data_IF_537548436767
#
_entry.id   IF_537548436767
#
_cell.length_a   1.000
_cell.length_b   1.000
_cell.length_c   1.000
_cell.angle_alpha   90.00
_cell.angle_beta   90.00
_cell.angle_gamma   90.00
#
_symmetry.space_group_name_H-M   'P 1'
#
loop_
_entity.id
_entity.type
_entity.pdbx_description
1 polymer ?
#
# COMPACT_ATOMS: atom_id res chain seq x y z
N UNK A 1 9.57 19.97 -14.66
CA UNK A 1 10.70 18.65 -14.95
C UNK A 1 10.70 17.96 -13.37
N UNK A 2 10.63 17.58 -12.91
CA UNK A 2 11.45 16.72 -11.86
C UNK A 2 12.06 15.41 -11.50
N UNK A 3 13.38 15.70 -12.10
CA UNK A 3 14.01 14.27 -11.88
C UNK A 3 15.56 14.53 -11.34
N UNK A 4 15.61 15.01 -10.11
CA UNK A 4 16.76 15.02 -9.63
C UNK A 4 16.93 14.52 -7.84
N UNK A 5 16.60 13.60 -7.14
CA UNK A 5 16.36 13.09 -5.91
C UNK A 5 16.18 11.81 -5.35
N UNK A 6 16.52 10.30 -6.89
CA UNK A 6 16.69 9.19 -6.77
C UNK A 6 17.48 8.72 -7.24
N UNK A 7 18.67 8.73 -6.80
CA UNK A 7 20.09 8.11 -6.87
C UNK A 7 21.01 7.83 -6.01
N UNK A 8 20.27 7.82 -4.58
CA UNK A 8 21.18 7.04 -3.37
C UNK A 8 20.21 6.35 -2.54
N UNK A 9 19.72 5.47 -2.36
CA UNK A 9 19.46 4.15 -1.75
C UNK A 9 19.34 3.12 -2.09
N UNK A 10 20.27 1.97 -2.33
CA UNK A 10 20.28 0.73 -2.72
C UNK A 10 19.06 0.32 -3.36
N UNK A 11 18.61 -0.28 -4.47
CA UNK A 11 19.41 -1.60 -4.70
C UNK A 11 19.56 -2.65 -4.39
N UNK A 12 17.97 -3.61 -4.96
CA UNK A 12 17.52 -4.55 -5.07
C UNK A 12 16.16 -4.80 -5.39
N UNK A 13 16.42 -4.42 -6.97
CA UNK A 13 15.05 -5.33 -7.92
C UNK A 13 14.27 -4.31 -8.45
N UNK A 14 14.28 -3.80 -9.52
CA UNK A 14 13.98 -3.89 -10.83
C UNK A 14 12.67 -3.76 -11.70
N UNK A 15 12.00 -3.76 -12.47
CA UNK A 15 11.33 -4.27 -13.88
C UNK A 15 9.65 -4.30 -13.49
N UNK A 16 9.23 -4.30 -14.76
CA UNK A 16 7.28 -4.55 -14.23
C UNK A 16 7.30 -5.82 -14.53
N UNK A 17 7.74 -7.00 -13.69
CA UNK A 17 7.04 -8.25 -13.37
C UNK A 17 8.33 -8.85 -12.88
N UNK A 18 7.91 -9.88 -11.60
CA UNK A 18 8.73 -10.80 -11.18
C UNK A 18 9.55 -10.49 -9.46
N UNK A 19 8.40 -10.56 -8.92
CA UNK A 19 9.04 -10.43 -7.36
C UNK A 19 7.36 -9.70 -6.77
N UNK A 20 6.57 -10.70 -5.14
CA UNK A 20 6.14 -9.61 -4.82
C UNK A 20 6.62 -8.30 -4.20
N UNK A 21 5.85 -6.87 -4.86
CA UNK A 21 6.15 -5.62 -4.70
C UNK A 21 6.47 -5.52 -2.74
N UNK A 22 7.67 -4.88 -2.53
CA UNK A 22 8.03 -4.75 -0.79
C UNK A 22 6.79 -4.10 -0.90
N UNK A 23 5.74 -4.66 0.64
CA UNK A 23 4.88 -3.77 0.90
C UNK A 23 4.97 -2.36 1.22
N UNK A 24 6.04 -1.63 0.95
CA UNK A 24 6.19 -0.32 1.00
C UNK A 24 5.83 0.24 0.00
N UNK A 25 6.24 -0.41 -1.21
CA UNK A 25 5.73 0.70 -2.74
C UNK A 25 4.50 0.05 -2.68
N UNK A 26 3.81 -0.84 -2.06
CA UNK A 26 1.90 -1.05 -2.22
C UNK A 26 1.72 0.43 -1.53
N UNK A 27 2.33 0.38 -0.20
CA UNK A 27 2.30 1.79 0.25
C UNK A 27 2.02 2.80 -0.53
N UNK A 28 2.99 3.29 -1.06
CA UNK A 28 3.50 4.37 -1.63
C UNK A 28 1.92 4.24 -3.07
N UNK A 29 1.86 3.50 -3.87
CA UNK A 29 0.59 3.43 -4.63
C UNK A 29 -0.60 3.30 -3.75
N UNK A 30 -1.08 2.99 -2.57
CA UNK A 30 -2.09 3.53 -1.99
C UNK A 30 -2.03 4.88 -1.77
N UNK A 31 -1.07 5.73 -1.45
CA UNK A 31 -0.96 7.36 -0.93
C UNK A 31 -1.26 7.77 -2.43
N UNK A 32 -0.49 7.37 -3.91
CA UNK A 32 -0.45 8.03 -4.96
C UNK A 32 -1.47 7.79 -5.29
N UNK A 33 -2.48 6.39 -5.30
CA UNK A 33 -4.04 6.62 -5.89
C UNK A 33 -5.40 6.80 -4.99
N UNK A 34 -4.76 7.27 -3.65
CA UNK A 34 -5.58 7.77 -3.09
C UNK A 34 -5.77 9.61 -3.18
N UNK A 35 -4.42 10.03 -3.77
CA UNK A 35 -4.32 11.64 -4.22
C UNK A 35 -4.75 11.86 -5.34
N UNK A 36 -4.65 10.82 -6.51
CA UNK A 36 -4.57 11.41 -7.73
C UNK A 36 -5.60 10.52 -8.42
N UNK A 37 -6.70 9.73 -7.75
CA UNK A 37 -8.47 9.40 -8.14
C UNK A 37 -8.20 8.92 -9.64
N UNK A 38 -6.85 7.85 -9.24
CA UNK A 38 -6.64 6.78 -10.64
C UNK A 38 -7.03 5.81 -10.77
N UNK A 39 -7.11 5.43 -11.70
CA UNK A 39 -7.37 3.49 -12.19
C UNK A 39 -6.41 2.99 -11.22
N UNK A 40 -6.49 1.79 -10.83
CA UNK A 40 -5.43 0.78 -10.00
C UNK A 40 -5.90 0.79 -8.66
N UNK A 41 -6.59 1.34 -8.07
CA UNK A 41 -6.70 0.76 -6.60
C UNK A 41 -7.43 -0.59 -6.55
N UNK A 42 -8.11 -0.82 -7.13
CA UNK A 42 -8.54 -2.10 -7.49
C UNK A 42 -7.47 -3.22 -7.48
N UNK A 43 -6.50 -3.21 -8.47
CA UNK A 43 -5.20 -3.68 -8.20
C UNK A 43 -4.40 -3.98 -6.98
N UNK A 44 -4.36 -2.54 -6.43
CA UNK A 44 -3.63 -2.49 -5.05
C UNK A 44 -4.14 -3.01 -4.04
N UNK A 45 -5.12 -3.04 -4.32
CA UNK A 45 -6.51 -4.24 -3.18
C UNK A 45 -6.02 -5.26 -3.38
N UNK A 46 -6.17 -5.99 -4.57
CA UNK A 46 -5.68 -7.10 -4.85
C UNK A 46 -4.49 -7.87 -4.54
N UNK A 47 -3.28 -6.97 -4.73
CA UNK A 47 -1.99 -7.15 -3.93
C UNK A 47 -1.72 -7.51 -2.98
N UNK A 48 -3.04 -6.30 -2.31
CA UNK A 48 -2.85 -6.18 -0.10
C UNK A 48 -3.42 -7.55 0.24
N UNK A 49 -4.36 -7.95 -0.59
CA UNK A 49 -4.91 -9.34 -0.38
C UNK A 49 -4.00 -10.35 -0.13
N UNK A 50 -3.20 -10.50 -1.25
CA UNK A 50 -2.24 -11.69 -1.24
C UNK A 50 -1.18 -11.72 -0.32
N UNK A 51 -0.89 -10.08 0.19
CA UNK A 51 -0.03 -10.19 0.81
C UNK A 51 -0.23 -10.23 2.31
N UNK A 52 -1.36 -10.44 2.51
CA UNK A 52 -2.17 -10.74 4.09
C UNK A 52 -2.26 -11.77 4.27
N UNK A 53 -2.55 -12.65 3.14
CA UNK A 53 -2.48 -14.06 2.94
C UNK A 53 -1.63 -14.49 3.51
N UNK A 54 -0.06 -14.16 2.52
CA UNK A 54 1.34 -14.81 3.05
C UNK A 54 1.76 -14.27 3.75
N UNK A 55 1.23 -13.30 4.74
CA UNK A 55 1.84 -13.08 6.06
C UNK A 55 1.07 -13.83 6.93
N UNK A 56 2.43 -14.49 7.99
CA UNK A 56 1.84 -15.54 9.04
C UNK A 56 1.46 -14.46 10.36
N UNK A 57 1.98 -13.73 10.49
CA UNK A 57 2.15 -12.59 11.56
C UNK A 57 0.83 -12.14 11.88
N UNK A 58 0.10 -12.73 13.18
CA UNK A 58 -1.15 -12.23 13.13
C UNK A 58 -1.69 -10.80 13.44
N UNK A 59 -0.81 -9.72 13.92
CA UNK A 59 -0.83 -8.30 14.13
C UNK A 59 -0.94 -7.65 12.87
N UNK A 60 0.49 -7.81 11.95
CA UNK A 60 0.60 -7.53 10.73
C UNK A 60 -0.69 -7.69 9.49
N UNK A 61 -1.50 -8.98 9.85
CA UNK A 61 -2.50 -9.90 9.19
C UNK A 61 -3.63 -8.62 9.53
N UNK A 62 -3.63 -8.27 11.06
CA UNK A 62 -4.92 -7.47 11.19
C UNK A 62 -4.30 -6.15 10.68
N UNK A 63 -3.90 -5.29 11.18
CA UNK A 63 -3.15 -4.13 9.91
C UNK A 63 -3.35 -4.09 8.48
N UNK A 64 -3.35 -5.23 8.08
CA UNK A 64 -3.46 -5.19 6.66
C UNK A 64 -4.36 -5.54 6.34
N UNK A 65 -5.90 -5.98 6.84
CA UNK A 65 -7.10 -6.26 6.71
C UNK A 65 -8.01 -5.10 7.13
N UNK A 66 -7.47 -3.97 8.15
CA UNK A 66 -7.58 -2.80 8.78
C UNK A 66 -7.42 -1.53 7.13
N UNK A 67 -6.19 -1.82 6.42
CA UNK A 67 -5.87 -1.75 4.99
C UNK A 67 -6.67 -1.64 4.08
N UNK A 68 -6.72 -2.88 3.72
CA UNK A 68 -8.22 -3.11 2.32
C UNK A 68 -9.12 -2.59 3.15
N UNK A 69 -9.60 -3.00 4.06
CA UNK A 69 -10.90 -2.46 4.29
C UNK A 69 -11.39 -0.72 4.22
N UNK A 70 -10.09 0.17 4.65
CA UNK A 70 -10.37 1.49 4.49
C UNK A 70 -10.17 1.80 3.03
N UNK A 71 -9.04 1.00 2.60
CA UNK A 71 -8.99 1.24 0.69
C UNK A 71 -10.31 0.60 -0.16
N UNK A 72 -11.30 -0.85 0.27
CA UNK A 72 -12.29 -0.42 -0.22
C UNK A 72 -13.44 0.44 -0.56
N UNK A 73 -13.53 1.06 1.42
CA UNK A 73 -14.60 1.98 1.64
C UNK A 73 -14.17 3.89 1.07
N UNK A 74 -12.92 3.75 0.26
CA UNK A 74 -12.26 5.06 -0.13
C UNK A 74 -12.99 4.87 -1.88
N UNK A 75 -12.42 3.44 -2.55
CA UNK A 75 -13.10 3.10 -3.46
C UNK A 75 -13.96 3.47 -3.81
N UNK A 76 -15.21 3.05 -3.25
CA UNK A 76 -16.59 3.10 -3.32
C UNK A 76 -17.07 4.74 -3.10
N UNK A 77 -16.47 5.06 -1.83
CA UNK A 77 -16.87 6.58 -1.41
C UNK A 77 -15.41 7.63 -1.33
N UNK A 78 -14.83 8.11 -2.23
CA UNK A 78 -13.40 9.18 -2.46
C UNK A 78 -13.78 10.07 -1.44
N UNK A 79 -13.57 10.16 -0.28
CA UNK A 79 -14.11 11.44 0.60
C UNK A 79 -12.48 12.06 1.48
N UNK A 80 -12.01 12.50 1.28
CA UNK A 80 -11.18 13.25 2.92
C UNK A 80 -10.94 12.65 3.98
N UNK A 81 -11.86 12.18 4.96
CA UNK A 81 -11.65 11.43 5.84
C UNK A 81 -11.46 9.75 5.55
N UNK A 82 -11.87 9.48 4.10
CA UNK A 82 -11.92 8.49 4.15
C UNK A 82 -10.24 8.14 3.65
N UNK A 83 -9.74 9.45 2.85
CA UNK A 83 -8.29 9.50 2.62
C UNK A 83 -7.46 9.57 3.80
N UNK A 84 -7.88 9.82 4.66
CA UNK A 84 -6.88 9.54 6.22
C UNK A 84 -6.97 8.45 7.04
N UNK A 85 -8.14 7.86 6.56
CA UNK A 85 -8.30 6.71 7.22
C UNK A 85 -7.40 5.50 6.48
N UNK A 86 -7.27 5.52 5.02
CA UNK A 86 -6.22 4.78 4.50
C UNK A 86 -4.89 5.05 5.30
N UNK A 87 -4.46 6.46 4.85
CA UNK A 87 -3.06 6.50 5.09
C UNK A 87 -2.69 6.34 6.93
N UNK A 88 -3.88 6.53 7.55
CA UNK A 88 -3.87 5.35 9.10
C UNK A 88 -3.37 4.13 9.25
N UNK A 89 -4.02 3.53 7.99
CA UNK A 89 -3.73 2.00 7.94
C UNK A 89 -2.63 1.77 7.58
N UNK A 90 -2.39 2.75 6.44
CA UNK A 90 -0.82 2.42 6.16
C UNK A 90 0.14 2.83 7.02
N UNK A 91 0.57 3.72 7.85
CA UNK A 91 0.94 3.80 8.57
C UNK A 91 1.17 2.62 10.03
N UNK A 92 0.04 2.03 10.13
CA UNK A 92 -0.09 0.86 10.78
C UNK A 92 0.09 -0.17 10.62
N UNK A 93 0.29 -0.66 9.38
CA UNK A 93 0.97 -1.40 8.39
C UNK A 93 2.64 -1.22 8.16
N UNK A 94 2.56 -0.08 8.02
CA UNK A 94 4.28 0.00 8.66
C UNK A 94 4.93 -0.06 9.87
N UNK A 95 4.34 0.01 10.48
CA UNK A 95 4.91 0.22 12.18
C UNK A 95 4.26 -0.97 12.65
N UNK A 96 3.73 -2.02 12.42
CA UNK A 96 3.53 -3.57 12.68
C UNK A 96 4.90 -3.62 12.32
N UNK A 97 5.50 -5.16 13.11
CA UNK A 97 6.71 -5.45 13.46
C UNK A 97 6.76 -6.41 11.97
N UNK A 98 8.21 -6.40 11.29
CA UNK A 98 8.38 -7.79 10.27
C UNK A 98 9.01 -8.70 11.63
N UNK A 99 8.00 -9.39 11.19
CA UNK A 99 9.11 -11.09 12.04
C UNK A 99 9.82 -11.48 11.73
#
# INVERSE_FOLDING_TARGET
>A
MWTRLRRKRDGASEAPGAGPRALKDLLKQVEKATQVRRSGLDQVLAELKLHRDATTEPERRSALAWLCNSVSRFAHNPSAPHAREVMLAADAVRRAPIG
#
